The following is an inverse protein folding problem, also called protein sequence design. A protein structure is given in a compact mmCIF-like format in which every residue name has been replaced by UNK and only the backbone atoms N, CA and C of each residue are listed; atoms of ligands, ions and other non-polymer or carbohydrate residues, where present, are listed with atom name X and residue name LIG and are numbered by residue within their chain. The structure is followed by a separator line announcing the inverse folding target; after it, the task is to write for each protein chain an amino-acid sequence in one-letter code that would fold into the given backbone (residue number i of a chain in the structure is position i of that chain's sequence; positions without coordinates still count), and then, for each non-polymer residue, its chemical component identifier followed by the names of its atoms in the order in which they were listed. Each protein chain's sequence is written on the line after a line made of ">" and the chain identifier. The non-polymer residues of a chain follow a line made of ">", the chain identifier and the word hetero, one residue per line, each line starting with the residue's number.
data_IF_569711588273
#
_entry.id   IF_569711588273
#
_cell.length_a   1.000
_cell.length_b   1.000
_cell.length_c   1.000
_cell.angle_alpha   90.00
_cell.angle_beta   90.00
_cell.angle_gamma   90.00
#
_symmetry.space_group_name_H-M   'P 1'
#
loop_
_entity.id
_entity.type
_entity.pdbx_description
1 polymer ?
#
# COMPACT_ATOMS: atom_id res chain seq x y z
N UNK A 1 12.57 -6.38 25.68
CA UNK A 1 12.23 -5.34 26.26
C UNK A 1 12.39 -4.02 25.21
N UNK A 2 11.63 -2.83 25.29
CA UNK A 2 11.65 -1.97 24.13
C UNK A 2 12.87 -1.22 23.96
N UNK A 3 13.94 -1.57 24.11
CA UNK A 3 15.42 -1.36 23.67
C UNK A 3 16.08 -2.39 22.96
N UNK A 4 15.29 -3.75 23.09
CA UNK A 4 15.98 -4.89 22.27
C UNK A 4 15.29 -5.15 20.75
N UNK A 5 13.88 -4.06 21.12
CA UNK A 5 13.56 -4.52 19.96
C UNK A 5 14.21 -3.28 19.25
N UNK A 6 15.04 -2.09 19.13
CA UNK A 6 15.15 -1.11 18.32
C UNK A 6 16.48 -1.41 18.00
N UNK A 7 17.05 -2.24 18.63
CA UNK A 7 18.79 -3.18 17.58
C UNK A 7 18.24 -3.63 16.47
N UNK A 8 17.12 -4.39 16.12
CA UNK A 8 16.67 -4.89 14.67
C UNK A 8 16.05 -3.94 14.03
N UNK A 9 15.58 -2.86 14.64
CA UNK A 9 14.35 -1.54 13.62
C UNK A 9 15.56 -0.72 12.87
N UNK A 10 15.42 -0.61 11.72
CA UNK A 10 16.00 -0.07 10.56
C UNK A 10 16.03 1.64 10.93
N UNK A 11 17.68 1.92 10.93
CA UNK A 11 17.49 3.76 11.50
C UNK A 11 16.45 4.56 11.19
N UNK A 12 15.53 4.31 9.95
CA UNK A 12 14.81 5.41 9.61
C UNK A 12 13.36 5.08 10.06
N UNK A 13 13.73 4.14 11.06
CA UNK A 13 11.91 3.54 11.33
C UNK A 13 11.78 3.88 13.08
N UNK A 14 12.80 4.25 13.68
CA UNK A 14 13.18 4.19 14.68
C UNK A 14 12.30 5.16 15.81
N UNK A 15 12.52 6.72 15.14
CA UNK A 15 11.70 7.82 15.59
C UNK A 15 10.26 7.29 15.78
N UNK A 16 9.74 7.00 14.59
CA UNK A 16 8.07 6.59 14.50
C UNK A 16 7.79 5.17 15.05
N UNK A 17 8.53 4.25 15.56
CA UNK A 17 8.07 3.36 16.72
C UNK A 17 8.40 4.34 17.93
N UNK A 18 9.07 5.07 18.26
CA UNK A 18 9.64 5.35 19.29
C UNK A 18 7.65 6.22 19.86
N UNK A 19 7.73 7.26 18.89
CA UNK A 19 6.70 8.36 18.93
C UNK A 19 5.67 7.37 19.28
N UNK A 20 5.33 6.03 18.59
CA UNK A 20 3.86 5.59 18.16
C UNK A 20 3.77 4.90 19.96
N UNK A 21 4.86 4.38 20.94
CA UNK A 21 4.86 4.00 21.97
C UNK A 21 4.78 4.86 22.64
N UNK A 22 5.40 5.97 22.74
CA UNK A 22 5.14 7.29 23.51
C UNK A 22 3.55 7.60 23.49
N UNK A 23 3.18 7.98 22.44
CA UNK A 23 1.25 8.74 21.95
C UNK A 23 0.47 7.60 23.16
N UNK A 24 1.03 5.77 22.64
CA UNK A 24 -0.05 4.92 23.44
C UNK A 24 0.14 5.16 24.84
N UNK A 25 1.15 5.30 25.22
CA UNK A 25 1.66 5.64 26.88
C UNK A 25 0.35 6.53 27.33
N UNK A 26 0.63 7.75 26.79
CA UNK A 26 0.00 8.87 27.05
C UNK A 26 -1.23 9.04 26.52
N UNK A 27 -2.11 8.49 26.15
CA UNK A 27 -2.89 8.38 25.16
C UNK A 27 -4.69 7.23 25.99
N UNK A 28 -3.66 6.35 26.58
CA UNK A 28 -4.27 5.28 27.15
C UNK A 28 -4.76 4.53 26.01
N UNK A 29 -4.32 4.10 24.70
CA UNK A 29 -4.67 3.91 23.91
C UNK A 29 -4.01 2.67 23.31
N UNK A 30 -4.57 2.35 21.75
CA UNK A 30 -3.91 1.30 20.97
C UNK A 30 -2.60 1.30 20.20
N UNK A 31 -1.33 0.67 20.50
CA UNK A 31 -0.39 0.70 19.61
C UNK A 31 -0.77 0.10 19.00
N UNK A 32 -0.33 0.99 17.26
CA UNK A 32 -1.03 0.30 15.68
C UNK A 32 0.46 0.79 15.20
N UNK A 33 1.38 0.68 14.57
CA UNK A 33 2.02 0.83 13.84
C UNK A 33 3.25 -0.27 13.27
N UNK A 34 3.36 0.16 12.18
CA UNK A 34 3.90 -0.31 10.91
C UNK A 34 5.33 0.16 10.99
N UNK A 35 6.82 -1.13 11.23
CA UNK A 35 8.47 -0.45 11.20
C UNK A 35 8.94 -1.57 10.44
N UNK A 36 10.07 -1.06 9.63
CA UNK A 36 10.69 -2.24 9.32
C UNK A 36 12.04 -2.93 10.38
N UNK A 37 12.31 -4.12 10.23
CA UNK A 37 13.50 -4.74 10.69
C UNK A 37 14.42 -5.99 10.38
N UNK A 38 15.80 -5.67 10.08
CA UNK A 38 16.55 -5.98 9.89
C UNK A 38 16.49 -8.03 10.84
N UNK A 39 16.65 -8.43 9.82
CA UNK A 39 16.44 -10.31 9.76
C UNK A 39 17.10 -11.02 9.24
N UNK A 40 18.10 -11.69 9.81
CA UNK A 40 18.94 -12.10 8.73
C UNK A 40 19.43 -12.05 7.19
N UNK A 41 20.06 -10.75 7.12
CA UNK A 41 20.42 -10.00 5.73
C UNK A 41 19.16 -9.65 5.19
N UNK A 42 17.97 -9.96 5.43
CA UNK A 42 16.86 -9.42 4.86
C UNK A 42 16.13 -8.31 5.48
N UNK A 43 15.24 -7.42 4.62
CA UNK A 43 14.12 -6.17 5.55
C UNK A 43 12.87 -6.65 5.36
N UNK A 44 12.30 -7.04 7.00
CA UNK A 44 11.12 -7.45 7.02
C UNK A 44 9.80 -6.32 7.43
N UNK A 45 8.81 -6.20 6.72
CA UNK A 45 7.45 -5.24 7.46
C UNK A 45 7.27 -6.13 8.49
N UNK A 46 7.20 -5.38 9.65
CA UNK A 46 6.57 -5.79 11.04
C UNK A 46 5.43 -4.54 11.05
N UNK A 47 3.76 -5.16 11.57
CA UNK A 47 3.12 -4.70 12.33
C UNK A 47 2.48 -4.78 13.16
N UNK A 48 2.88 -4.16 14.27
CA UNK A 48 3.08 -4.38 15.64
C UNK A 48 1.24 -3.58 15.85
N UNK A 49 0.75 -4.99 16.54
CA UNK A 49 -0.52 -3.81 17.70
C UNK A 49 -0.19 -4.42 19.16
N UNK A 50 -1.03 -3.44 20.38
CA UNK A 50 -0.93 -3.77 21.50
C UNK A 50 -1.90 -2.67 22.08
N UNK A 51 -2.18 -3.54 23.26
CA UNK A 51 -3.29 -2.38 24.34
C UNK A 51 -2.27 -2.33 25.78
N UNK A 52 -2.72 -1.24 26.20
CA UNK A 52 -2.09 -1.24 27.42
C UNK A 52 -2.79 -1.93 28.55
N UNK A 53 -1.58 -2.38 29.49
CA UNK A 53 -2.83 -3.11 30.34
C UNK A 53 -2.27 -2.83 31.54
N UNK A 54 -3.35 -2.10 32.29
CA UNK A 54 -3.34 -1.47 33.47
C UNK A 54 -3.14 -2.35 35.19
N UNK A 55 -2.31 -2.27 35.92
CA UNK A 55 -2.12 -2.60 37.47
C UNK A 55 -3.37 -2.26 38.05
N UNK A 56 -3.15 -2.86 39.14
CA UNK A 56 -4.94 -2.66 40.08
C UNK A 56 -4.51 -1.39 40.82
N UNK A 57 -3.31 -0.72 40.96
CA UNK A 57 -3.38 1.07 41.06
C UNK A 57 -3.44 1.91 39.80
N UNK A 58 -4.14 1.46 38.92
CA UNK A 58 -4.72 2.05 37.76
C UNK A 58 -3.27 2.68 36.75
N UNK A 59 -2.14 2.37 36.85
CA UNK A 59 -1.03 2.95 36.41
C UNK A 59 -0.53 1.35 35.66
N UNK A 60 -0.38 2.33 34.09
CA UNK A 60 -0.01 1.80 33.24
C UNK A 60 1.18 1.13 33.36
N UNK A 61 1.05 -0.39 33.33
CA UNK A 61 1.93 -1.79 33.68
C UNK A 61 2.64 -2.29 32.41
N UNK A 62 1.91 -3.03 31.35
CA UNK A 62 3.16 -3.61 29.95
C UNK A 62 2.20 -3.20 29.03
N UNK A 63 2.51 -3.58 28.07
CA UNK A 63 2.00 -3.12 26.72
C UNK A 63 1.63 -4.98 26.26
N UNK A 64 0.57 -5.44 25.85
CA UNK A 64 -0.05 -6.59 25.46
C UNK A 64 -0.61 -6.70 24.34
N UNK A 65 0.01 -7.31 23.14
CA UNK A 65 0.06 -7.39 21.99
C UNK A 65 0.42 -8.48 21.11
N UNK A 66 0.52 -8.31 19.54
CA UNK A 66 1.45 -9.10 18.40
C UNK A 66 1.68 -8.35 17.69
N UNK A 67 3.22 -9.04 16.97
CA UNK A 67 3.86 -8.23 15.82
C UNK A 67 3.28 -9.51 14.73
N UNK A 68 3.00 -8.77 13.81
CA UNK A 68 2.72 -9.74 12.70
C UNK A 68 3.64 -9.20 11.10
N UNK A 69 4.42 -10.32 10.96
CA UNK A 69 5.34 -9.93 9.33
C UNK A 69 4.03 -9.27 8.22
N UNK A 70 4.49 -8.70 8.28
CA UNK A 70 3.37 -7.77 6.43
C UNK A 70 3.93 -7.90 4.87
N UNK A 71 5.24 -8.54 4.93
CA UNK A 71 6.65 -7.97 4.25
C UNK A 71 6.50 -8.59 2.71
N UNK A 72 5.25 -9.90 3.01
CA UNK A 72 4.40 -10.25 1.82
C UNK A 72 3.41 -9.44 1.07
N UNK A 73 2.70 -9.22 1.79
CA UNK A 73 1.27 -8.29 1.26
C UNK A 73 1.95 -6.81 0.64
N UNK A 74 2.92 -6.30 1.50
CA UNK A 74 3.53 -4.95 1.34
C UNK A 74 4.22 -4.62 0.14
N UNK A 75 5.42 -6.26 -0.16
CA UNK A 75 5.57 -6.68 -1.99
C UNK A 75 4.94 -6.86 -3.12
N UNK A 76 3.82 -7.59 -2.62
CA UNK A 76 2.45 -7.55 -3.29
C UNK A 76 1.59 -5.74 -3.45
N UNK A 77 1.48 -5.54 -2.50
CA UNK A 77 0.82 -4.04 -3.05
C UNK A 77 1.77 -2.95 -3.67
N UNK A 78 2.99 -2.81 -3.74
CA UNK A 78 3.77 -1.79 -4.29
C UNK A 78 4.14 -2.49 -5.28
N UNK A 79 4.41 -3.52 -5.99
CA UNK A 79 3.95 -4.59 -7.13
C UNK A 79 3.29 -3.73 -8.06
N UNK A 80 1.58 -4.39 -7.67
CA UNK A 80 0.67 -4.09 -8.58
C UNK A 80 0.91 -2.17 -8.55
N UNK A 81 1.04 -1.56 -7.18
CA UNK A 81 1.16 -0.24 -7.08
C UNK A 81 1.86 0.50 -8.41
N UNK A 82 3.28 -0.04 -8.35
CA UNK A 82 4.33 0.02 -9.79
C UNK A 82 3.44 -0.26 -11.17
N UNK A 83 2.50 -1.58 -11.38
CA UNK A 83 2.29 -1.61 -12.15
C UNK A 83 1.24 -0.58 -12.62
N UNK A 84 0.35 0.10 -11.81
CA UNK A 84 -0.59 1.14 -11.86
C UNK A 84 0.23 2.60 -12.61
N UNK A 85 1.52 2.59 -11.93
CA UNK A 85 2.01 3.89 -12.49
C UNK A 85 2.52 3.96 -13.58
N UNK A 86 3.20 2.26 -13.89
CA UNK A 86 3.49 2.40 -15.12
C UNK A 86 2.46 2.60 -16.11
N UNK A 87 1.96 1.98 -16.02
CA UNK A 87 0.49 2.45 -17.06
C UNK A 87 -0.08 3.79 -17.22
N UNK A 88 0.07 4.46 -16.43
CA UNK A 88 -0.21 5.89 -16.32
C UNK A 88 0.72 7.16 -17.05
N UNK A 89 2.10 5.92 -17.10
CA UNK A 89 3.09 6.27 -17.63
C UNK A 89 3.23 6.61 -19.14
N UNK A 90 2.85 5.57 -19.99
CA UNK A 90 2.54 5.16 -20.79
C UNK A 90 2.02 6.50 -22.03
N UNK A 91 2.56 6.91 -22.81
CA UNK A 91 1.87 7.72 -24.17
C UNK A 91 1.39 7.05 -24.95
N UNK A 92 0.46 5.81 -24.95
CA UNK A 92 -0.25 5.26 -25.71
C UNK A 92 -1.34 5.09 -24.84
N UNK A 93 -2.70 4.94 -25.65
CA UNK A 93 -3.92 4.70 -25.03
C UNK A 93 -4.24 3.44 -24.54
N UNK A 94 -4.50 2.53 -23.34
CA UNK A 94 -4.72 1.83 -22.82
C UNK A 94 -6.32 1.38 -22.57
N UNK A 95 -6.68 0.64 -23.00
CA UNK A 95 -8.23 0.33 -22.65
C UNK A 95 -8.39 -1.47 -22.22
N UNK A 96 -9.08 -1.33 -21.14
CA UNK A 96 -8.90 -2.95 -20.82
C UNK A 96 -10.83 -2.88 -20.76
N UNK A 97 -11.04 -4.50 -21.36
CA UNK A 97 -12.64 -4.30 -21.69
C UNK A 97 -12.82 -5.89 -21.05
N UNK A 98 -13.99 -6.53 -20.70
CA UNK A 98 -14.39 -7.70 -20.33
C UNK A 98 -14.34 -8.53 -21.40
N UNK A 99 -15.55 -9.48 -21.62
CA UNK A 99 -15.17 -10.89 -22.81
C UNK A 99 -16.57 -9.81 -23.42
N UNK A 100 -17.53 -9.20 -23.27
CA UNK A 100 -18.35 -8.67 -23.65
C UNK A 100 -17.84 -7.46 -24.54
N UNK A 101 -16.29 -7.03 -24.52
CA UNK A 101 -16.51 -5.85 -25.03
C UNK A 101 -16.50 -4.80 -23.79
N UNK A 102 -17.21 -4.78 -23.56
CA UNK A 102 -17.33 -3.84 -22.61
C UNK A 102 -16.12 -2.76 -21.53
N UNK A 103 -15.85 -1.60 -21.64
CA UNK A 103 -15.08 -1.32 -21.08
C UNK A 103 -14.85 -1.19 -19.71
N UNK A 104 -13.83 -2.02 -18.64
CA UNK A 104 -13.94 -2.12 -17.40
C UNK A 104 -12.66 -1.25 -16.65
N UNK A 105 -11.90 -0.75 -17.39
CA UNK A 105 -10.41 -0.16 -17.16
C UNK A 105 -9.76 0.57 -18.57
N UNK A 106 -9.04 1.63 -17.87
CA UNK A 106 -8.27 2.66 -18.74
C UNK A 106 -7.38 3.69 -18.19
N UNK A 107 -6.49 3.63 -18.97
CA UNK A 107 -5.04 4.22 -18.42
C UNK A 107 -5.26 5.89 -18.91
N UNK A 108 -4.45 6.61 -17.80
CA UNK A 108 -4.70 8.14 -17.78
C UNK A 108 -4.62 8.89 -18.97
N UNK A 109 -3.74 8.06 -19.81
CA UNK A 109 -3.52 8.55 -21.24
C UNK A 109 -4.48 8.51 -21.98
N UNK A 110 -5.42 7.34 -21.90
CA UNK A 110 -7.04 7.07 -22.68
C UNK A 110 -7.38 8.60 -22.37
N UNK A 111 -7.81 8.89 -21.16
CA UNK A 111 -8.40 9.83 -20.73
C UNK A 111 -7.94 11.37 -21.63
N UNK A 112 -6.74 12.06 -21.83
CA UNK A 112 -6.21 12.80 -21.97
C UNK A 112 -6.74 12.42 -23.91
N UNK A 113 -6.33 11.41 -24.61
CA UNK A 113 -6.29 11.17 -25.74
C UNK A 113 -7.62 11.29 -26.35
N UNK A 114 -8.74 11.03 -25.83
CA UNK A 114 -10.10 10.81 -25.99
C UNK A 114 -11.00 12.02 -25.73
N UNK A 115 -10.41 13.21 -24.76
CA UNK A 115 -10.87 13.71 -24.33
C UNK A 115 -12.11 13.73 -23.32
N UNK A 116 -12.01 12.24 -22.84
CA UNK A 116 -12.94 11.86 -21.87
C UNK A 116 -12.56 11.66 -20.46
N UNK A 117 -13.23 11.78 -19.65
CA UNK A 117 -12.95 11.25 -18.22
C UNK A 117 -13.42 9.60 -18.01
N UNK A 118 -12.65 9.27 -17.27
CA UNK A 118 -12.41 7.89 -17.09
C UNK A 118 -13.88 7.01 -16.57
N UNK A 119 -14.39 8.17 -16.03
CA UNK A 119 -16.04 7.49 -15.43
C UNK A 119 -16.86 7.50 -16.43
N UNK A 120 -16.51 8.56 -17.88
CA UNK A 120 -17.58 8.58 -19.28
C UNK A 120 -17.03 7.39 -19.75
N UNK A 121 -15.84 7.10 -19.85
CA UNK A 121 -15.40 5.97 -20.45
C UNK A 121 -15.78 4.33 -20.18
N UNK A 122 -15.71 4.13 -19.07
CA UNK A 122 -15.82 3.11 -18.18
C UNK A 122 -17.41 2.78 -18.37
N UNK A 123 -17.85 1.35 -18.72
CA UNK A 123 -18.77 0.58 -18.88
C UNK A 123 -19.56 1.04 -20.42
N UNK A 124 -18.52 1.63 -21.06
CA UNK A 124 -18.98 2.15 -23.18
C UNK A 124 -18.44 0.34 -23.62
N UNK A 125 -19.15 0.67 -24.80
CA UNK A 125 -19.26 -0.81 -25.43
C UNK A 125 -18.75 0.45 -26.79
N UNK A 126 -17.79 -0.42 -27.63
CA UNK A 126 -16.92 0.36 -28.82
C UNK A 126 -16.45 2.30 -28.68
N UNK A 127 -15.51 2.31 -28.09
CA UNK A 127 -14.56 3.87 -28.03
C UNK A 127 -14.48 3.81 -29.59
N UNK A 128 -14.73 3.85 -30.71
CA UNK A 128 -14.45 4.10 -32.00
C UNK A 128 -13.39 4.12 -32.32
N UNK A 129 -12.23 3.32 -31.52
CA UNK A 129 -10.98 2.99 -31.29
C UNK A 129 -10.88 1.82 -32.85
N UNK A 130 -10.82 2.60 -33.99
CA UNK A 130 -10.19 1.67 -35.00
C UNK A 130 -9.09 1.35 -35.35
N UNK A 131 -9.43 -0.55 -35.53
CA UNK A 131 -7.57 -0.81 -35.12
C UNK A 131 -6.92 -0.54 -36.18
N UNK A 132 -5.47 0.06 -35.86
CA UNK A 132 -4.42 0.58 -36.68
C UNK A 132 -4.56 -0.26 -37.70
N UNK A 133 -4.69 -0.22 -39.11
CA UNK A 133 -4.39 -1.33 -40.11
C UNK A 133 -3.14 -0.91 -40.52
N UNK A 134 -2.86 -2.34 -40.23
CA UNK A 134 -0.92 -2.34 -40.36
C UNK A 134 -0.90 -2.29 -42.35
N UNK A 135 -0.83 -1.34 -42.55
CA UNK A 135 -0.81 -1.10 -44.17
C UNK A 135 0.49 -2.04 -44.45
N UNK A 136 -0.06 -3.41 -44.79
CA UNK A 136 0.87 -4.38 -45.40
C UNK A 136 0.93 -3.97 -46.58
N UNK A 137 2.64 -3.96 -46.77
CA UNK A 137 3.48 -3.41 -48.09
C UNK A 137 4.51 -4.78 -48.70
#
# INVERSE_FOLDING_TARGET
>A
SPSEILTHVVPEDRDKLLRAIEETWRSKGVLDVEYRVQCGGTVKSIREYGEIIYGADGKASHICGFCRDVTARKEIENKLRRQVQILDQLRETVIVADLDGRVIDCNKYAEIQLGRTRNEILGQYNLGLSPHRETSA
#
